data_IF_193639901565
#
_entry.id   IF_193639901565
#
_cell.length_a   1.000
_cell.length_b   1.000
_cell.length_c   1.000
_cell.angle_alpha   90.00
_cell.angle_beta   90.00
_cell.angle_gamma   90.00
#
_symmetry.space_group_name_H-M   'P 1'
#
loop_
_entity.id
_entity.type
_entity.pdbx_description
1 polymer ?
#
# COMPACT_ATOMS: atom_id res chain seq x y z
N UNK A 1 -11.23 -10.73 -19.88
CA UNK A 1 -9.86 -11.44 -20.16
C UNK A 1 -9.03 -9.87 -19.40
N UNK A 2 -8.59 -9.60 -20.11
CA UNK A 2 -7.51 -8.19 -19.81
C UNK A 2 -7.61 -7.72 -17.95
N UNK A 3 -8.80 -7.16 -17.70
CA UNK A 3 -8.92 -6.74 -16.48
C UNK A 3 -8.49 -8.49 -15.48
N UNK A 4 -8.16 -9.35 -15.83
CA UNK A 4 -7.64 -10.79 -14.57
C UNK A 4 -6.84 -10.66 -14.71
N UNK A 5 -6.13 -10.19 -16.12
CA UNK A 5 -4.27 -10.28 -16.05
C UNK A 5 -3.64 -9.07 -15.78
N UNK A 6 -4.25 -8.15 -15.49
CA UNK A 6 -3.83 -6.96 -14.80
C UNK A 6 -3.62 -7.26 -13.02
N UNK A 7 -4.66 -7.71 -12.70
CA UNK A 7 -5.34 -8.65 -11.19
C UNK A 7 -3.78 -9.55 -10.38
N UNK A 8 -3.17 -10.20 -11.49
CA UNK A 8 -2.69 -11.25 -11.57
C UNK A 8 -1.28 -10.93 -11.64
N UNK A 9 -0.71 -9.87 -12.82
CA UNK A 9 0.37 -9.30 -12.29
C UNK A 9 0.55 -8.25 -11.39
N UNK A 10 -0.88 -7.44 -10.46
CA UNK A 10 -0.38 -6.69 -9.27
C UNK A 10 -0.55 -7.74 -8.08
N UNK A 11 -1.14 -9.07 -8.35
CA UNK A 11 -0.90 -10.27 -7.14
C UNK A 11 0.91 -10.63 -7.46
N UNK A 12 1.31 -10.96 -8.25
CA UNK A 12 2.90 -11.11 -8.13
C UNK A 12 3.82 -9.99 -8.30
N UNK A 13 3.60 -9.14 -8.44
CA UNK A 13 4.09 -7.95 -8.03
C UNK A 13 3.74 -7.41 -6.10
N UNK A 14 2.72 -7.66 -5.72
CA UNK A 14 2.72 -7.72 -4.55
C UNK A 14 3.39 -8.46 -3.50
N UNK A 15 3.34 -10.15 -4.16
CA UNK A 15 3.68 -11.04 -3.37
C UNK A 15 5.67 -10.86 -3.46
N UNK A 16 6.29 -10.64 -4.60
CA UNK A 16 7.26 -10.06 -4.83
C UNK A 16 7.97 -9.16 -3.81
N UNK A 17 7.16 -7.84 -4.03
CA UNK A 17 7.28 -6.78 -3.29
C UNK A 17 7.56 -7.32 -1.77
N UNK A 18 6.23 -7.82 -1.46
CA UNK A 18 6.20 -8.78 -0.07
C UNK A 18 7.61 -9.37 0.81
N UNK A 19 7.59 -10.13 -0.34
CA UNK A 19 9.32 -11.28 -0.23
C UNK A 19 10.66 -10.39 0.23
N UNK A 20 10.60 -9.12 -0.79
CA UNK A 20 11.81 -8.32 -0.85
C UNK A 20 11.64 -7.63 0.59
N UNK A 21 11.10 -7.13 0.92
CA UNK A 21 10.55 -6.34 1.75
C UNK A 21 10.74 -6.89 3.50
N UNK A 22 10.72 -8.60 3.46
CA UNK A 22 10.74 -9.60 4.61
C UNK A 22 12.54 -9.78 4.48
N UNK A 23 13.05 -9.88 3.68
CA UNK A 23 14.07 -10.32 3.36
C UNK A 23 15.03 -9.14 3.50
N UNK A 24 14.90 -8.39 2.90
CA UNK A 24 15.95 -6.85 2.61
C UNK A 24 15.86 -5.81 3.75
N UNK A 25 14.30 -5.55 4.00
CA UNK A 25 13.75 -4.12 4.66
C UNK A 25 13.80 -3.12 3.65
N UNK A 26 14.17 -3.26 2.65
CA UNK A 26 13.93 -2.02 1.39
C UNK A 26 12.49 -2.11 0.02
N UNK A 27 11.91 -1.99 -0.56
CA UNK A 27 11.91 -2.17 -1.51
C UNK A 27 12.10 -1.61 -2.59
N UNK A 28 12.16 -1.71 -3.76
CA UNK A 28 12.96 -1.79 -4.88
C UNK A 28 12.14 -1.01 -5.68
N UNK A 29 12.55 0.40 -6.00
CA UNK A 29 11.47 1.15 -6.79
C UNK A 29 11.49 1.17 -8.15
N UNK A 30 12.03 -0.20 -8.91
CA UNK A 30 11.75 -0.88 -10.38
C UNK A 30 9.91 -1.19 -9.49
N UNK A 31 10.28 -2.17 -8.84
CA UNK A 31 8.62 -3.03 -8.54
C UNK A 31 7.44 -1.87 -8.21
N UNK A 32 7.79 -1.33 -7.50
CA UNK A 32 6.89 -0.36 -6.77
C UNK A 32 6.53 0.67 -7.90
N UNK A 33 7.55 1.01 -8.88
CA UNK A 33 7.12 1.82 -10.23
C UNK A 33 5.94 1.32 -11.71
N UNK A 34 6.35 -0.49 -11.28
CA UNK A 34 5.80 -1.55 -12.10
C UNK A 34 4.18 -0.95 -11.56
N UNK A 35 3.95 -1.11 -9.81
CA UNK A 35 2.69 -1.13 -9.68
C UNK A 35 1.83 0.13 -10.01
N UNK A 36 2.91 1.12 -10.05
CA UNK A 36 1.84 2.58 -10.18
C UNK A 36 1.66 2.35 -11.75
N UNK A 37 3.03 1.63 -12.51
CA UNK A 37 2.10 1.68 -14.23
C UNK A 37 1.07 0.74 -14.44
N UNK A 38 1.09 -0.54 -13.70
CA UNK A 38 -0.17 -0.88 -13.86
C UNK A 38 -1.76 -0.63 -13.33
N UNK A 39 -1.36 0.61 -12.48
CA UNK A 39 -2.06 1.00 -12.28
C UNK A 39 -2.81 2.34 -12.71
N UNK A 40 -1.93 2.73 -13.65
CA UNK A 40 -2.30 3.89 -14.69
C UNK A 40 -2.83 2.78 -15.93
N UNK A 41 -2.65 1.87 -16.21
CA UNK A 41 -3.27 0.90 -17.31
C UNK A 41 -4.80 0.33 -16.91
N UNK A 42 -5.16 0.39 -15.60
CA UNK A 42 -6.38 -0.32 -15.06
C UNK A 42 -7.26 1.46 -15.01
N UNK A 43 -6.95 2.42 -14.54
CA UNK A 43 -7.44 3.93 -15.20
C UNK A 43 -7.85 3.61 -16.15
N UNK A 44 -7.06 3.77 -17.34
CA UNK A 44 -7.58 3.56 -18.46
C UNK A 44 -8.35 2.77 -18.86
N UNK A 45 -8.52 1.57 -18.59
CA UNK A 45 -9.25 0.16 -18.85
C UNK A 45 -10.57 0.86 -18.48
N UNK A 46 -10.62 1.14 -17.02
CA UNK A 46 -12.02 1.40 -16.23
C UNK A 46 -12.42 2.90 -16.52
N UNK A 47 -12.36 3.61 -17.67
CA UNK A 47 -12.55 4.67 -17.74
C UNK A 47 -12.79 5.49 -16.56
N UNK A 48 -11.60 5.58 -15.45
CA UNK A 48 -12.10 6.55 -14.31
C UNK A 48 -11.15 7.49 -14.46
N UNK A 49 -11.63 8.85 -13.68
CA UNK A 49 -10.80 9.78 -14.43
C UNK A 49 -9.73 9.98 -13.74
N UNK A 50 -8.46 10.19 -14.50
CA UNK A 50 -7.17 10.11 -14.74
C UNK A 50 -6.61 11.19 -12.81
N UNK A 51 -7.65 12.42 -13.10
CA UNK A 51 -7.54 13.32 -12.47
C UNK A 51 -7.86 12.84 -10.87
N UNK A 52 -8.72 12.04 -10.61
CA UNK A 52 -9.05 11.37 -9.30
C UNK A 52 -8.28 10.28 -9.07
N UNK A 53 -7.44 9.26 -9.70
CA UNK A 53 -6.48 8.40 -9.49
C UNK A 53 -5.20 9.14 -8.86
N UNK A 54 -5.01 10.38 -9.40
CA UNK A 54 -3.35 10.78 -9.15
C UNK A 54 -3.78 11.86 -7.69
N UNK A 55 -5.22 12.22 -7.63
CA UNK A 55 -5.82 12.84 -6.17
C UNK A 55 -5.18 11.46 -4.99
N UNK A 56 -5.76 10.65 -5.67
CA UNK A 56 -6.33 9.71 -4.71
C UNK A 56 -4.35 9.40 -4.41
N UNK A 57 -3.35 8.94 -4.80
CA UNK A 57 -2.40 8.64 -5.10
C UNK A 57 -1.47 10.27 -4.32
N UNK A 58 -1.73 11.44 -4.82
CA UNK A 58 -1.27 12.01 -4.29
C UNK A 58 -1.61 12.51 -2.75
N UNK A 59 -2.86 12.62 -2.30
CA UNK A 59 -3.41 12.25 -1.30
C UNK A 59 -2.76 11.13 -0.15
N UNK A 60 -2.63 9.91 -0.46
CA UNK A 60 -1.67 8.78 0.54
C UNK A 60 -0.71 9.02 0.93
N UNK A 61 0.08 8.81 -0.65
CA UNK A 61 1.63 9.64 -0.50
C UNK A 61 2.07 11.54 0.52
N UNK A 62 0.86 11.82 0.20
CA UNK A 62 1.28 13.14 1.22
C UNK A 62 1.05 12.56 2.62
N UNK A 63 0.06 12.07 2.79
CA UNK A 63 -0.48 12.09 4.20
C UNK A 63 0.61 10.85 4.62
N UNK A 64 0.98 10.19 4.63
CA UNK A 64 2.34 9.14 4.88
C UNK A 64 2.81 9.95 4.92
N UNK A 65 3.70 11.00 4.22
CA UNK A 65 4.75 11.65 4.31
C UNK A 65 4.59 12.44 5.50
N UNK A 66 3.98 13.17 5.53
CA UNK A 66 3.31 14.22 6.70
C UNK A 66 3.58 13.47 7.93
N UNK A 67 2.80 12.10 8.02
CA UNK A 67 3.09 11.36 9.33
C UNK A 67 4.60 11.50 9.40
N UNK A 68 5.26 11.04 8.60
CA UNK A 68 6.77 10.41 8.81
C UNK A 68 7.10 12.05 9.17
N UNK A 69 7.33 12.91 8.14
CA UNK A 69 8.06 14.29 8.97
C UNK A 69 7.65 14.85 10.70
N UNK A 70 6.26 14.78 10.64
CA UNK A 70 5.40 14.78 12.20
C UNK A 70 6.34 13.87 13.04
N UNK A 71 6.38 12.64 13.10
CA UNK A 71 7.15 11.72 13.94
C UNK A 71 8.83 12.15 14.11
N UNK A 72 9.29 11.57 12.51
CA UNK A 72 11.00 12.41 12.67
C UNK A 72 11.30 13.45 13.88
N UNK A 73 10.01 14.45 13.40
CA UNK A 73 10.30 15.60 14.24
C UNK A 73 10.18 15.10 16.10
N UNK A 74 9.10 14.62 16.55
CA UNK A 74 8.90 14.01 17.67
C UNK A 74 9.67 13.22 18.47
N UNK A 75 9.58 12.26 17.46
CA UNK A 75 10.15 10.73 17.94
C UNK A 75 11.77 10.49 17.07
N UNK A 76 12.67 10.20 17.75
CA UNK A 76 13.88 10.10 16.70
C UNK A 76 13.81 8.75 15.85
N UNK A 77 12.87 7.95 15.92
CA UNK A 77 13.24 7.10 15.16
C UNK A 77 11.80 7.30 13.42
N UNK A 78 12.66 6.79 12.32
CA UNK A 78 11.55 7.26 11.31
C UNK A 78 10.60 5.54 11.24
N UNK A 79 9.54 6.60 11.04
CA UNK A 79 7.96 5.13 11.45
C UNK A 79 7.92 4.57 10.35
N UNK A 80 8.16 5.12 9.17
CA UNK A 80 7.84 4.70 8.14
C UNK A 80 8.88 4.78 7.55
N UNK A 81 9.06 3.77 6.77
CA UNK A 81 10.04 3.53 5.39
C UNK A 81 9.77 4.46 3.84
N UNK A 82 10.98 5.13 3.55
CA UNK A 82 10.84 6.08 2.13
C UNK A 82 9.91 5.04 0.78
N UNK A 83 10.36 3.57 1.13
CA UNK A 83 9.79 2.90 0.05
C UNK A 83 8.60 2.78 0.41
N UNK A 84 7.64 2.97 1.48
CA UNK A 84 6.15 2.19 2.14
C UNK A 84 5.34 3.48 1.48
N UNK A 85 6.15 5.06 1.71
CA UNK A 85 5.31 5.96 1.31
C UNK A 85 4.96 6.18 -0.44
N UNK A 86 6.15 5.59 -1.22
CA UNK A 86 6.25 5.28 -2.77
C UNK A 86 4.27 4.39 -2.79
N UNK A 87 4.71 3.30 -2.15
CA UNK A 87 3.82 2.49 -2.19
C UNK A 87 2.78 2.54 -2.00
N UNK A 88 2.44 3.07 -0.74
CA UNK A 88 0.97 4.42 -0.68
C UNK A 88 0.20 5.04 -1.86
N UNK A 89 1.51 5.49 -2.62
CA UNK A 89 0.98 6.24 -3.86
C UNK A 89 0.66 5.18 -5.23
N UNK A 90 1.85 4.20 -5.12
CA UNK A 90 1.56 3.21 -5.90
C UNK A 90 -0.35 2.62 -5.99
N UNK A 91 -0.20 2.31 -4.72
CA UNK A 91 -1.26 1.41 -4.67
C UNK A 91 -2.84 2.82 -4.33
N UNK A 92 -2.83 3.86 -4.12
CA UNK A 92 -3.24 5.05 -4.57
C UNK A 92 -3.98 5.34 -5.87
N UNK A 93 -3.37 5.16 -6.37
CA UNK A 93 -3.95 4.78 -8.26
C UNK A 93 -5.04 4.23 -8.79
N UNK A 94 -4.36 2.63 -8.01
CA UNK A 94 -6.05 1.81 -7.90
C UNK A 94 -7.79 2.09 -7.06
N UNK A 95 -7.08 2.85 -6.21
CA UNK A 95 -8.30 3.35 -5.09
C UNK A 95 -8.80 4.50 -5.64
N UNK A 96 -10.56 4.05 -4.90
CA UNK A 96 -11.55 5.33 -5.51
C UNK A 96 -11.40 6.40 -4.20
N UNK A 97 -11.37 7.77 -4.26
CA UNK A 97 -11.58 8.51 -2.69
C UNK A 97 -12.49 7.91 -1.91
N UNK A 98 -13.28 7.16 -2.15
CA UNK A 98 -14.61 6.54 -1.08
C UNK A 98 -13.76 5.92 -0.06
N UNK A 99 -12.95 5.08 -1.20
CA UNK A 99 -12.19 3.78 -0.43
C UNK A 99 -10.77 4.20 0.58
N UNK A 100 -10.19 5.32 0.66
CA UNK A 100 -9.21 5.87 1.28
C UNK A 100 -8.84 5.72 2.47
N UNK A 101 -10.21 6.03 3.31
CA UNK A 101 -10.78 5.92 4.83
C UNK A 101 -10.69 4.09 5.08
N UNK A 102 -11.27 3.45 4.58
CA UNK A 102 -11.50 2.05 4.97
C UNK A 102 -10.27 1.77 4.13
N UNK A 103 -9.33 1.79 3.51
CA UNK A 103 -8.15 1.49 3.30
C UNK A 103 -7.32 1.93 4.23
N UNK A 104 -7.29 2.99 4.65
CA UNK A 104 -6.45 3.40 5.63
C UNK A 104 -6.70 3.21 7.48
N UNK A 105 -7.70 2.35 7.34
CA UNK A 105 -8.50 1.77 8.52
C UNK A 105 -7.86 0.29 8.74
N UNK A 106 -7.86 -0.82 7.35
CA UNK A 106 -7.61 -1.84 7.03
C UNK A 106 -5.93 -2.29 7.04
N UNK A 107 -5.45 -1.20 6.58
CA UNK A 107 -3.35 -0.86 6.71
C UNK A 107 -3.41 -0.85 8.23
N UNK A 108 -4.20 -0.02 8.52
CA UNK A 108 -3.40 0.48 10.19
C UNK A 108 -3.77 -0.66 11.20
N UNK A 109 -5.21 -1.54 10.99
CA UNK A 109 -5.27 -2.52 12.34
C UNK A 109 -4.45 -3.44 11.24
N UNK A 110 -4.13 -4.11 10.01
CA UNK A 110 -3.18 -5.14 9.21
C UNK A 110 -1.52 -4.82 9.81
N UNK A 111 -1.11 -3.32 10.02
CA UNK A 111 -0.21 -3.19 10.49
C UNK A 111 -0.22 -3.49 12.09
N UNK A 112 -1.17 -3.13 12.94
CA UNK A 112 -0.94 -3.19 14.32
C UNK A 112 -0.82 -4.59 14.76
N UNK A 113 -1.43 -5.29 14.06
CA UNK A 113 -1.40 -6.71 14.26
C UNK A 113 0.14 -7.29 13.91
N UNK A 114 -0.07 -7.49 12.29
CA UNK A 114 1.67 -7.21 12.04
C UNK A 114 2.58 -7.71 12.75
N UNK A 115 2.53 -6.14 13.19
CA UNK A 115 3.90 -5.37 14.23
C UNK A 115 3.99 -6.16 15.87
N UNK A 116 2.91 -6.31 15.83
CA UNK A 116 2.70 -7.47 17.57
C UNK A 116 3.21 -8.54 17.35
N UNK A 117 2.30 -8.80 16.07
CA UNK A 117 3.21 -10.46 15.89
C UNK A 117 4.86 -10.33 15.47
N UNK A 118 5.33 -9.78 14.82
CA UNK A 118 6.56 -9.66 14.53
C UNK A 118 7.59 -9.34 15.85
N UNK A 119 6.82 -8.45 16.44
CA UNK A 119 7.58 -8.10 17.75
C UNK A 119 7.79 -9.40 18.61
N UNK A 120 6.66 -9.75 18.79
CA UNK A 120 6.74 -11.06 19.82
C UNK A 120 7.85 -12.60 19.55
N UNK A 121 7.12 -12.71 17.89
CA UNK A 121 8.17 -13.82 17.45
C UNK A 121 9.66 -13.81 17.53
N UNK A 122 9.57 -12.54 16.35
CA UNK A 122 11.44 -12.45 15.91
C UNK A 122 11.98 -11.57 16.60
N UNK A 123 11.37 -10.96 17.71
CA UNK A 123 12.41 -10.09 18.86
C UNK A 123 13.23 -9.14 17.94
N UNK A 124 12.87 -8.28 16.86
CA UNK A 124 12.60 -7.65 16.38
C UNK A 124 12.00 -6.41 16.24
N UNK A 125 12.73 -4.83 16.39
CA UNK A 125 12.21 -3.72 16.81
C UNK A 125 11.88 -3.06 15.38
N UNK A 126 12.33 -2.99 14.36
CA UNK A 126 12.18 -2.79 12.82
C UNK A 126 11.03 -4.24 12.44
N UNK A 127 9.93 -3.79 11.87
CA UNK A 127 9.42 -4.55 11.06
C UNK A 127 8.97 -4.30 9.25
N UNK A 128 8.77 -4.90 8.47
CA UNK A 128 8.20 -4.72 6.88
C UNK A 128 6.52 -4.32 7.27
N UNK A 129 6.79 -2.85 6.76
CA UNK A 129 5.23 -2.53 6.91
C UNK A 129 4.46 -3.07 5.55
N UNK A 130 5.24 -3.68 4.51
CA UNK A 130 4.43 -3.42 2.75
C UNK A 130 3.73 -4.85 2.98
N UNK A 131 3.56 -5.92 3.96
CA UNK A 131 2.52 -6.43 3.89
C UNK A 131 0.96 -6.10 4.62
N UNK A 132 1.28 -5.53 5.27
CA UNK A 132 0.18 -4.71 6.06
C UNK A 132 -0.53 -3.70 4.78
N UNK A 133 -0.02 -3.42 3.82
CA UNK A 133 -0.16 -2.31 3.16
C UNK A 133 -1.28 -3.10 2.25
N UNK A 134 -0.63 -4.85 1.68
CA UNK A 134 -1.14 -5.21 0.97
C UNK A 134 -2.46 -6.13 1.23
N UNK A 135 -2.21 -6.40 2.62
CA UNK A 135 -3.58 -7.01 3.59
C UNK A 135 -4.64 -6.26 3.48
N UNK A 136 -4.04 -4.65 4.00
CA UNK A 136 -5.27 -3.83 4.22
C UNK A 136 -6.62 -3.60 2.66
N UNK A 137 -5.60 -3.60 1.82
CA UNK A 137 -5.51 -3.67 0.27
C UNK A 137 -6.48 -4.69 0.08
N UNK A 138 -6.18 -5.92 0.31
CA UNK A 138 -6.97 -7.28 -0.03
C UNK A 138 -8.01 -7.13 0.86
N UNK A 139 -8.47 -6.97 2.05
CA UNK A 139 -9.48 -6.75 2.77
C UNK A 139 -10.73 -6.06 2.14
N UNK A 140 -10.00 -5.01 1.86
CA UNK A 140 -11.25 -3.71 1.20
C UNK A 140 -11.37 -4.30 0.11
N UNK A 141 -10.86 -5.00 -0.71
CA UNK A 141 -11.26 -5.92 -1.86
C UNK A 141 -12.44 -6.97 -1.91
N UNK A 142 -11.85 -7.55 -0.58
CA UNK A 142 -12.92 -8.59 -0.48
C UNK A 142 -14.32 -7.93 0.43
N UNK A 143 -14.47 -6.65 0.85
CA UNK A 143 -15.60 -6.15 1.25
C UNK A 143 -15.82 -5.64 0.15
N UNK A 144 -15.78 -4.82 -0.63
CA UNK A 144 -16.75 -4.76 -2.00
C UNK A 144 -16.91 -5.62 -2.93
N UNK A 145 -16.31 -6.82 -2.66
CA UNK A 145 -16.89 -7.79 -3.26
C UNK A 145 -18.29 -8.37 -2.53
N UNK A 146 -18.39 -8.68 -1.43
CA UNK A 146 -19.71 -8.82 -0.71
C UNK A 146 -20.25 -7.40 -0.40
N UNK A 147 -20.13 -6.48 -0.23
CA UNK A 147 -21.00 -5.61 -0.61
C UNK A 147 -20.87 -4.63 1.00
N UNK A 148 -20.28 -4.70 1.60
CA UNK A 148 -20.21 -4.22 2.80
C UNK A 148 -19.97 -2.47 2.69
N UNK A 149 -19.60 -1.74 1.64
CA UNK A 149 -19.24 -0.78 0.95
C UNK A 149 -20.24 -0.73 -0.69
#
# INVERSE_FOLDING_TARGET
>A
MISYTLWGLFILTALYLIYTDLRTYCLPNTAVGFVATLGIFHVFYHHTPLAQALFCAALLMGLTYSLKLYYEKKIKAPPLGGGDIKLFGAVGLWLSPQDIPWFLVSVGMAGILWGALWTRILQKRIFPFSPSIYAGYGILCIARVCKWL
#
